data_IF_459514730354
#
_entry.id   IF_459514730354
#
_cell.length_a   1.000
_cell.length_b   1.000
_cell.length_c   1.000
_cell.angle_alpha   90.00
_cell.angle_beta   90.00
_cell.angle_gamma   90.00
#
_symmetry.space_group_name_H-M   'P 1'
#
loop_
_entity.id
_entity.type
_entity.pdbx_description
1 polymer ?
#
# COMPACT_ATOMS: atom_id res chain seq x y z
N UNK A 1 14.54 9.92 8.72
CA UNK A 1 15.07 8.77 8.86
C UNK A 1 14.46 7.91 9.97
N UNK A 2 13.86 6.36 9.11
CA UNK A 2 12.80 5.31 9.81
C UNK A 2 13.62 4.43 10.84
N UNK A 3 14.53 4.30 10.65
CA UNK A 3 15.44 3.28 11.19
C UNK A 3 17.20 3.28 11.84
N UNK A 4 17.70 3.98 12.76
CA UNK A 4 19.28 4.43 13.58
C UNK A 4 19.60 2.98 13.54
N UNK A 5 18.69 2.13 13.89
CA UNK A 5 19.37 0.84 13.87
C UNK A 5 19.82 -0.30 13.47
N UNK A 6 18.76 0.20 12.34
CA UNK A 6 19.28 -0.69 10.68
C UNK A 6 20.18 0.02 10.19
N UNK A 7 20.05 1.90 9.86
CA UNK A 7 20.90 2.66 9.38
C UNK A 7 21.66 3.22 10.34
N UNK A 8 22.98 2.76 10.76
CA UNK A 8 23.81 3.86 11.74
C UNK A 8 24.19 4.59 11.56
N UNK A 9 24.93 4.37 10.38
CA UNK A 9 25.60 5.52 9.57
C UNK A 9 24.79 5.76 8.23
N UNK A 10 23.73 5.90 8.33
CA UNK A 10 22.78 6.69 7.03
C UNK A 10 23.04 6.05 6.28
N UNK A 11 23.80 5.34 5.49
CA UNK A 11 24.25 4.48 4.52
C UNK A 11 22.99 3.30 4.43
N UNK A 12 23.16 3.71 2.53
CA UNK A 12 22.03 2.39 2.25
C UNK A 12 20.43 2.95 2.75
N UNK A 13 20.22 3.76 3.22
CA UNK A 13 18.36 4.52 2.96
C UNK A 13 17.63 4.16 2.05
N UNK A 14 16.84 3.77 1.70
CA UNK A 14 16.14 3.56 0.67
C UNK A 14 15.45 4.19 -0.06
N UNK A 15 15.00 5.14 0.76
CA UNK A 15 14.20 6.33 0.52
C UNK A 15 15.69 7.89 -0.16
N UNK A 16 16.79 7.34 0.31
CA UNK A 16 17.59 8.03 -0.41
C UNK A 16 17.81 8.51 -2.18
N UNK A 17 17.58 9.97 -2.36
CA UNK A 17 17.06 9.45 -4.17
C UNK A 17 18.93 9.96 -4.75
N UNK A 18 20.04 10.38 -3.60
CA UNK A 18 21.04 10.50 -4.43
C UNK A 18 22.16 9.75 -4.77
N UNK A 19 21.48 8.18 -5.08
CA UNK A 19 22.16 7.25 -5.86
C UNK A 19 23.13 7.28 -7.16
N UNK A 20 23.90 6.56 -7.31
CA UNK A 20 24.81 6.41 -8.63
C UNK A 20 23.97 5.73 -9.24
N UNK A 21 23.28 4.98 -9.29
CA UNK A 21 22.22 3.99 -10.28
C UNK A 21 20.80 3.94 -9.51
N UNK A 22 19.73 4.44 -10.85
CA UNK A 22 18.52 4.19 -10.41
C UNK A 22 18.49 3.21 -10.50
N UNK A 23 17.60 2.71 -8.96
CA UNK A 23 17.33 1.50 -8.55
C UNK A 23 15.44 1.40 -8.20
N UNK A 24 15.14 0.89 -8.58
CA UNK A 24 13.32 1.30 -7.95
C UNK A 24 13.39 1.03 -6.60
N UNK A 25 12.23 1.61 -5.66
CA UNK A 25 11.83 1.00 -4.52
C UNK A 25 11.98 -0.43 -4.19
N UNK A 26 11.28 -0.89 -4.72
CA UNK A 26 10.61 -2.24 -4.28
C UNK A 26 12.04 -3.31 -4.41
N UNK A 27 12.76 -3.09 -5.32
CA UNK A 27 14.54 -3.68 -5.84
C UNK A 27 15.47 -3.38 -4.44
N UNK A 28 15.35 -1.89 -4.55
CA UNK A 28 16.18 -1.70 -3.16
C UNK A 28 15.65 -2.39 -1.74
N UNK A 29 14.47 -2.54 -1.94
CA UNK A 29 13.83 -3.39 -0.58
C UNK A 29 14.15 -4.63 -0.25
N UNK A 30 13.75 -5.15 -1.51
CA UNK A 30 14.53 -6.27 -1.80
C UNK A 30 15.64 -7.09 -1.45
N UNK A 31 16.60 -6.17 -1.57
CA UNK A 31 17.93 -6.22 -1.22
C UNK A 31 18.34 -6.76 -0.26
N UNK A 32 17.55 -5.42 0.73
CA UNK A 32 17.62 -5.00 2.45
C UNK A 32 16.93 -6.17 2.96
N UNK A 33 15.92 -6.66 2.34
CA UNK A 33 15.69 -7.96 2.84
C UNK A 33 16.15 -9.51 2.91
N UNK A 34 16.65 -9.54 1.87
CA UNK A 34 18.05 -10.37 1.32
C UNK A 34 19.28 -9.86 1.82
N UNK A 35 19.65 -8.97 2.82
CA UNK A 35 20.65 -8.45 3.18
C UNK A 35 20.83 -9.95 4.51
N UNK A 36 22.56 -10.20 4.61
CA UNK A 36 23.07 -11.13 5.37
C UNK A 36 24.04 -10.15 6.23
N UNK A 37 24.66 -10.92 6.97
CA UNK A 37 25.63 -10.34 7.76
C UNK A 37 25.89 -11.48 8.69
N UNK A 38 27.44 -11.80 8.87
CA UNK A 38 28.17 -13.00 9.52
C UNK A 38 28.19 -12.13 11.03
N UNK A 39 27.62 -12.22 12.08
CA UNK A 39 27.66 -11.75 13.27
C UNK A 39 28.30 -13.30 14.45
N UNK A 40 29.13 -13.51 15.18
CA UNK A 40 29.67 -14.36 15.75
C UNK A 40 29.58 -15.69 15.38
N UNK A 41 30.04 -15.84 14.55
CA UNK A 41 29.62 -16.69 13.19
C UNK A 41 28.18 -17.61 12.80
N UNK A 42 27.43 -16.36 12.82
CA UNK A 42 26.43 -16.75 12.05
C UNK A 42 25.56 -15.60 11.50
N UNK A 43 25.04 -16.39 10.87
CA UNK A 43 23.94 -15.68 9.32
C UNK A 43 23.00 -14.80 10.12
N UNK A 44 22.97 -13.19 10.18
CA UNK A 44 21.97 -12.35 10.83
C UNK A 44 21.42 -11.88 9.55
N UNK A 45 19.91 -11.92 9.71
CA UNK A 45 19.01 -10.77 8.47
C UNK A 45 18.77 -9.85 9.12
N UNK A 46 18.96 -8.81 9.96
CA UNK A 46 18.65 -7.60 10.73
C UNK A 46 17.49 -7.23 9.73
N UNK A 47 17.58 -6.72 8.89
CA UNK A 47 16.47 -5.80 7.86
C UNK A 47 14.95 -6.91 7.80
N UNK A 48 15.11 -7.77 7.57
CA UNK A 48 14.23 -9.18 7.49
C UNK A 48 13.39 -9.50 8.99
N UNK A 49 14.41 -9.45 10.23
CA UNK A 49 14.22 -9.95 11.57
C UNK A 49 13.60 -8.94 12.19
N UNK A 50 13.96 -7.69 11.76
CA UNK A 50 13.58 -6.14 12.20
C UNK A 50 11.66 -6.02 12.10
N UNK A 51 11.03 -6.04 13.94
CA UNK A 51 9.85 -6.43 14.19
C UNK A 51 8.71 -5.51 12.96
N UNK A 52 9.08 -4.08 12.91
CA UNK A 52 8.68 -3.13 12.03
C UNK A 52 9.17 -3.40 10.43
N UNK A 53 10.07 -3.23 10.09
CA UNK A 53 10.93 -3.22 8.84
C UNK A 53 9.81 -3.49 7.80
N UNK A 54 9.41 -5.06 7.79
CA UNK A 54 8.88 -5.44 6.57
C UNK A 54 7.28 -4.21 6.56
N UNK A 55 6.59 -3.78 7.71
CA UNK A 55 5.21 -3.09 7.71
C UNK A 55 5.63 -1.98 7.11
N UNK A 56 6.80 -1.30 7.14
CA UNK A 56 7.14 0.16 6.88
C UNK A 56 7.58 -0.11 5.76
N UNK A 57 8.35 -1.01 5.57
CA UNK A 57 8.85 -1.26 3.88
C UNK A 57 7.50 -1.34 2.92
N UNK A 58 6.60 -2.23 3.00
CA UNK A 58 5.40 -2.16 2.56
C UNK A 58 4.29 -1.22 2.21
N UNK A 59 4.15 -0.58 3.48
CA UNK A 59 3.68 0.93 3.66
C UNK A 59 4.36 1.64 2.51
N UNK A 60 5.89 1.93 2.67
CA UNK A 60 6.53 2.65 1.38
C UNK A 60 5.96 2.55 0.29
N UNK A 61 6.45 1.45 -0.28
CA UNK A 61 6.11 0.49 -1.51
C UNK A 61 4.41 1.49 -1.91
N UNK A 62 3.41 0.84 -1.59
CA UNK A 62 1.78 0.88 -1.47
C UNK A 62 1.92 2.42 -1.80
N UNK A 63 2.91 3.57 -0.80
CA UNK A 63 2.58 5.20 -0.86
C UNK A 63 3.24 5.06 -2.27
N UNK A 64 4.28 4.83 -2.85
CA UNK A 64 5.00 5.05 -3.75
C UNK A 64 3.99 4.64 -5.15
N UNK A 65 3.55 3.78 -4.99
CA UNK A 65 2.47 3.27 -6.08
C UNK A 65 1.21 3.77 -6.66
N UNK A 66 0.48 4.00 -5.36
CA UNK A 66 -0.16 5.56 -5.25
C UNK A 66 -0.20 6.84 -5.85
N UNK A 67 0.73 7.16 -5.57
CA UNK A 67 1.86 8.16 -5.91
C UNK A 67 1.66 8.45 -7.35
N UNK A 68 2.60 7.49 -8.29
CA UNK A 68 2.21 7.24 -8.98
C UNK A 68 1.51 7.22 -10.25
N UNK A 69 0.52 5.99 -9.52
CA UNK A 69 -1.18 6.03 -9.85
C UNK A 69 -1.53 7.29 -10.03
N UNK A 70 -1.60 7.83 -9.17
CA UNK A 70 -2.53 9.30 -9.26
C UNK A 70 -1.98 10.65 -10.18
N UNK A 71 -0.57 10.61 -9.92
CA UNK A 71 0.54 11.36 -11.03
C UNK A 71 -0.05 10.88 -12.53
N UNK A 72 -0.53 9.46 -12.96
CA UNK A 72 -0.95 9.37 -14.11
C UNK A 72 -2.51 9.72 -14.42
N UNK A 73 -3.23 9.36 -13.56
CA UNK A 73 -4.67 9.80 -13.35
C UNK A 73 -4.78 11.49 -14.09
N UNK A 74 -3.80 12.38 -13.31
CA UNK A 74 -3.69 13.83 -13.52
C UNK A 74 -3.43 14.02 -15.11
N UNK A 75 -2.50 13.22 -15.71
CA UNK A 75 -2.75 12.94 -16.45
C UNK A 75 -3.54 12.42 -17.90
N UNK A 76 -4.00 11.47 -17.42
CA UNK A 76 -4.96 11.31 -18.47
C UNK A 76 -6.02 11.37 -18.87
N UNK A 77 -6.84 12.29 -17.82
CA UNK A 77 -8.21 13.09 -17.83
C UNK A 77 -7.74 14.60 -18.00
N UNK A 78 -8.44 14.29 -19.18
CA UNK A 78 -8.34 15.76 -20.60
C UNK A 78 -8.47 16.99 -19.34
N UNK A 79 -9.70 16.88 -18.50
CA UNK A 79 -9.92 17.44 -17.63
C UNK A 79 -9.31 18.07 -16.41
N UNK A 80 -8.88 17.20 -16.56
CA UNK A 80 -8.07 17.46 -15.18
C UNK A 80 -6.18 17.85 -15.31
N UNK A 81 -6.11 16.94 -16.70
CA UNK A 81 -4.25 17.57 -17.07
C UNK A 81 -3.97 18.98 -17.24
N UNK A 82 -4.69 20.07 -17.21
CA UNK A 82 -4.67 21.12 -16.97
C UNK A 82 -4.59 21.64 -15.50
N UNK A 83 -5.22 21.04 -14.64
CA UNK A 83 -4.78 21.53 -13.20
C UNK A 83 -3.53 21.83 -13.08
N UNK A 84 -3.42 23.24 -12.46
CA UNK A 84 -2.61 24.16 -11.94
C UNK A 84 -1.86 23.48 -10.36
N UNK A 85 -1.35 23.16 -9.80
CA UNK A 85 -0.71 23.28 -7.85
C UNK A 85 -1.85 24.01 -7.20
N UNK A 86 -2.20 25.43 -8.05
CA UNK A 86 -2.76 26.14 -6.83
C UNK A 86 -4.22 25.66 -7.32
N UNK A 87 -5.19 25.46 -7.89
CA UNK A 87 -5.99 24.84 -8.42
C UNK A 87 -6.27 23.53 -7.61
N UNK A 88 -5.60 22.41 -7.51
CA UNK A 88 -5.27 20.85 -6.64
C UNK A 88 -5.55 21.81 -5.54
N UNK A 89 -4.38 22.52 -5.00
CA UNK A 89 -4.78 23.09 -3.57
C UNK A 89 -6.25 23.75 -3.01
N UNK A 90 -6.53 24.69 -3.89
CA UNK A 90 -7.96 25.10 -3.90
C UNK A 90 -8.75 24.21 -3.35
N UNK A 91 -8.91 23.08 -4.66
CA UNK A 91 -9.83 21.82 -4.81
C UNK A 91 -9.43 20.97 -2.93
N UNK A 92 -8.17 20.68 -2.66
CA UNK A 92 -8.24 19.95 -1.21
C UNK A 92 -8.89 20.83 -0.04
N UNK A 93 -8.81 22.29 -0.16
CA UNK A 93 -9.47 22.94 1.08
C UNK A 93 -10.99 23.32 0.82
N UNK A 94 -11.07 22.59 -0.30
CA UNK A 94 -12.86 23.11 -0.47
C UNK A 94 -13.96 22.12 -0.65
N UNK A 95 -15.40 21.64 -0.95
CA UNK A 95 -16.09 20.73 -0.03
C UNK A 95 -15.69 19.67 -2.12
N UNK A 96 -14.88 20.40 -2.94
CA UNK A 96 -14.55 19.86 -3.93
C UNK A 96 -13.30 18.43 -3.72
N UNK A 97 -12.84 18.57 -2.38
CA UNK A 97 -11.96 17.92 -1.96
C UNK A 97 -12.59 16.26 -2.43
N UNK A 98 -13.74 15.81 -1.96
CA UNK A 98 -14.08 15.05 -1.65
C UNK A 98 -14.65 14.15 -2.77
N UNK A 99 -14.80 14.58 -3.84
CA UNK A 99 -14.87 13.91 -5.31
C UNK A 99 -14.01 13.68 -6.00
N UNK A 100 -12.83 15.02 -5.92
CA UNK A 100 -11.54 14.50 -6.76
C UNK A 100 -10.73 13.40 -6.09
N UNK A 101 -11.12 13.07 -4.82
CA UNK A 101 -10.73 12.32 -3.88
C UNK A 101 -11.34 11.01 -4.42
N UNK A 102 -12.40 10.64 -4.44
CA UNK A 102 -13.77 9.87 -4.43
C UNK A 102 -12.75 9.18 -6.56
N UNK A 103 -12.45 9.79 -7.08
CA UNK A 103 -12.03 9.77 -8.76
C UNK A 103 -10.76 9.07 -8.72
N UNK A 104 -9.64 9.65 -8.17
CA UNK A 104 -8.38 9.53 -7.44
C UNK A 104 -8.73 7.69 -6.74
N UNK A 105 -9.53 7.40 -5.66
CA UNK A 105 -9.35 6.35 -4.84
C UNK A 105 -9.71 5.26 -5.89
N UNK A 106 -10.76 5.69 -6.80
CA UNK A 106 -11.65 4.70 -7.74
C UNK A 106 -10.29 3.98 -9.15
N UNK A 107 -9.90 5.17 -9.38
CA UNK A 107 -8.39 4.69 -10.18
C UNK A 107 -7.24 4.12 -9.47
N UNK A 108 -7.22 4.29 -8.01
CA UNK A 108 -6.17 3.68 -7.46
C UNK A 108 -6.75 2.07 -7.44
N UNK A 109 -8.01 1.86 -7.50
CA UNK A 109 -8.76 0.79 -6.53
C UNK A 109 -7.76 -0.40 -6.92
N UNK A 110 -7.22 -0.88 -8.36
CA UNK A 110 -6.36 -1.91 -8.60
C UNK A 110 -5.18 -2.41 -7.33
N UNK A 111 -5.23 -1.50 -6.74
CA UNK A 111 -4.34 -1.40 -5.49
C UNK A 111 -4.41 -2.60 -4.55
N UNK A 112 -3.79 -3.78 -4.17
CA UNK A 112 -4.54 -4.81 -3.26
C UNK A 112 -4.17 -4.50 -1.98
N UNK A 113 -5.22 -4.84 -1.27
CA UNK A 113 -5.19 -4.36 0.41
C UNK A 113 -5.77 -2.72 0.57
N UNK A 114 -5.34 -2.11 -0.19
CA UNK A 114 -5.88 -0.78 -0.42
C UNK A 114 -7.46 -0.59 0.02
N UNK A 115 -8.18 0.28 0.54
CA UNK A 115 -9.47 0.81 1.20
C UNK A 115 -10.24 0.25 -0.10
N UNK A 116 -9.56 1.18 -1.20
CA UNK A 116 -10.02 1.32 -2.52
C UNK A 116 -10.63 0.25 -3.24
N UNK A 117 -9.20 -0.71 -2.92
CA UNK A 117 -9.66 -2.06 -3.49
C UNK A 117 -10.39 -3.05 -2.97
N UNK A 118 -10.58 -3.09 -1.87
CA UNK A 118 -11.77 -3.68 -0.97
C UNK A 118 -13.23 -3.07 -0.92
N UNK A 119 -13.08 -2.15 -1.57
CA UNK A 119 -14.23 -1.18 -1.88
C UNK A 119 -14.99 -2.03 -3.07
N UNK A 120 -13.79 -1.97 -4.26
CA UNK A 120 -14.28 -2.36 -5.39
C UNK A 120 -14.79 -3.84 -5.71
N UNK A 121 -13.70 -4.86 -4.61
CA UNK A 121 -14.34 -6.25 -4.36
C UNK A 121 -15.62 -6.52 -4.08
N UNK A 122 -15.95 -5.67 -2.56
CA UNK A 122 -17.18 -5.39 -2.25
C UNK A 122 -18.31 -5.05 -3.36
N UNK A 123 -18.23 -3.53 -3.85
CA UNK A 123 -19.04 -3.69 -4.84
C UNK A 123 -19.64 -4.84 -5.74
N UNK A 124 -18.07 -5.20 -6.74
CA UNK A 124 -18.10 -6.63 -7.38
C UNK A 124 -18.67 -7.82 -7.00
N UNK A 125 -18.80 -8.19 -6.07
CA UNK A 125 -19.81 -8.87 -5.39
C UNK A 125 -21.21 -9.00 -5.57
N UNK A 126 -21.35 -7.58 -4.73
CA UNK A 126 -22.79 -7.21 -4.55
C UNK A 126 -23.27 -7.31 -6.01
N UNK A 127 -22.91 -6.97 -7.17
CA UNK A 127 -23.59 -7.27 -8.32
C UNK A 127 -23.50 -8.56 -9.23
N UNK A 128 -22.55 -9.75 -8.43
CA UNK A 128 -22.55 -10.88 -8.82
C UNK A 128 -24.15 -11.48 -8.32
N UNK A 129 -24.28 -11.19 -6.65
CA UNK A 129 -24.96 -11.74 -6.15
C UNK A 129 -26.25 -10.83 -6.94
N UNK A 130 -26.32 -9.92 -7.17
CA UNK A 130 -27.71 -8.98 -7.89
C UNK A 130 -27.76 -9.85 -9.12
N UNK A 131 -26.90 -10.37 -9.91
CA UNK A 131 -27.46 -10.71 -11.19
C UNK A 131 -27.41 -12.47 -10.67
N UNK A 132 -26.54 -13.46 -10.16
CA UNK A 132 -26.69 -14.66 -10.05
C UNK A 132 -27.54 -15.76 -9.26
N UNK A 133 -28.09 -14.54 -8.06
CA UNK A 133 -28.46 -15.09 -6.93
C UNK A 133 -28.00 -15.22 -5.42
N UNK A 134 -28.35 -15.55 -4.54
CA UNK A 134 -27.74 -15.84 -3.60
C UNK A 134 -26.28 -16.41 -3.48
N UNK A 135 -25.21 -16.18 -3.13
CA UNK A 135 -24.21 -16.98 -3.10
C UNK A 135 -23.64 -17.85 -1.76
N UNK A 136 -23.67 -19.03 -1.94
CA UNK A 136 -22.87 -19.93 -1.50
C UNK A 136 -21.31 -19.60 -1.08
N UNK A 137 -21.73 -19.15 0.16
CA UNK A 137 -19.99 -18.61 0.99
C UNK A 137 -19.13 -20.13 1.19
N UNK A 138 -18.20 -20.44 1.09
CA UNK A 138 -17.57 -21.37 1.94
C UNK A 138 -16.01 -20.38 2.72
N UNK A 139 -16.21 -20.25 3.41
CA UNK A 139 -15.01 -20.21 4.28
C UNK A 139 -13.66 -21.28 5.03
N UNK A 140 -12.98 -20.98 4.43
CA UNK A 140 -12.16 -22.24 5.02
C UNK A 140 -11.35 -21.26 6.07
N UNK A 141 -11.02 -21.38 7.22
CA UNK A 141 -10.52 -20.75 8.66
C UNK A 141 -9.00 -21.44 8.53
N UNK A 142 -7.91 -20.79 8.77
CA UNK A 142 -6.79 -20.89 9.92
C UNK A 142 -6.85 -20.90 11.18
N UNK A 143 -5.85 -21.81 11.35
CA UNK A 143 -5.67 -21.47 12.58
C UNK A 143 -5.51 -20.26 13.59
N UNK A 144 -4.93 -19.30 12.58
CA UNK A 144 -5.28 -17.52 12.89
C UNK A 144 -6.28 -17.21 13.47
N UNK A 145 -6.97 -17.38 12.37
CA UNK A 145 -8.74 -16.94 12.11
C UNK A 145 -9.61 -17.60 13.38
N UNK A 146 -9.36 -19.11 14.32
CA UNK A 146 -9.67 -19.45 15.19
C UNK A 146 -10.07 -18.45 16.18
N UNK A 147 -8.62 -17.67 16.25
CA UNK A 147 -8.18 -17.03 17.35
C UNK A 147 -8.05 -15.63 17.32
N UNK A 148 -8.95 -14.85 16.69
CA UNK A 148 -9.33 -13.91 16.26
C UNK A 148 -10.79 -13.30 16.96
N UNK A 149 -10.89 -13.04 18.17
CA UNK A 149 -12.18 -12.53 18.94
C UNK A 149 -13.21 -11.75 17.92
N UNK A 150 -12.70 -10.64 17.16
CA UNK A 150 -13.55 -9.52 16.97
C UNK A 150 -13.86 -9.80 15.55
N UNK A 151 -13.31 -10.87 14.87
CA UNK A 151 -13.93 -11.76 13.47
C UNK A 151 -14.91 -12.44 14.38
N UNK A 152 -14.98 -13.09 14.97
CA UNK A 152 -15.94 -13.96 15.41
C UNK A 152 -17.12 -12.84 16.09
N UNK A 153 -17.15 -12.10 16.67
CA UNK A 153 -18.05 -10.94 17.12
C UNK A 153 -18.67 -10.58 15.82
N UNK A 154 -18.67 -10.87 14.58
CA UNK A 154 -19.28 -10.10 13.37
C UNK A 154 -19.86 -10.99 13.19
N UNK A 155 -20.05 -12.68 13.56
CA UNK A 155 -20.62 -13.80 12.93
C UNK A 155 -21.61 -13.78 14.03
N UNK A 156 -21.74 -13.42 15.26
CA UNK A 156 -22.59 -13.42 15.97
C UNK A 156 -23.99 -12.91 15.98
N UNK A 157 -24.40 -11.80 14.85
CA UNK A 157 -25.33 -10.89 14.75
C UNK A 157 -26.24 -12.04 13.77
#
# INVERSE_FOLDING_TARGET
MAFPTLFPDCKGDPTNQRLLRDVPLQERIKHLLKFAEIIDGKWVHRFANHPRFSYWAFNMIQRKTILQQSGIFLKQNPGEAHLTIHELREMATSNNANVFMSEVSRYVGNIAGTKAYWNKVREELKAIISNVGTLTLFFTFSSADMHWPELHALFKA
#
